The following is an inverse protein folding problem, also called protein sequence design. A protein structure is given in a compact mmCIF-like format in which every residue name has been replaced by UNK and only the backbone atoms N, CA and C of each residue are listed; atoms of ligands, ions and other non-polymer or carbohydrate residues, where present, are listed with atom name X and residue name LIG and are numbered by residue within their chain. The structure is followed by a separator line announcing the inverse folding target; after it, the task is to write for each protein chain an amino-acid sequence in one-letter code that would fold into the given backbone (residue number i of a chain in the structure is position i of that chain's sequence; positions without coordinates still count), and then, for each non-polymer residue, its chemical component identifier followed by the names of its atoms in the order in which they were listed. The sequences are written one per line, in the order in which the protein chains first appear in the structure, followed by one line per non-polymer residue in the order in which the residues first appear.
data_IF_781813214674
#
_entry.id   IF_781813214674
#
_cell.length_a   1.000
_cell.length_b   1.000
_cell.length_c   1.000
_cell.angle_alpha   90.00
_cell.angle_beta   90.00
_cell.angle_gamma   90.00
#
_symmetry.space_group_name_H-M   'P 1'
#
loop_
_entity.id
_entity.type
_entity.pdbx_description
1 polymer ?
#
# COMPACT_ATOMS: atom_id res chain seq x y z
N UNK A 1 24.81 24.27 -35.49
CA UNK A 1 24.67 23.34 -34.28
C UNK A 1 23.72 22.94 -33.56
N UNK A 2 22.26 24.13 -33.94
CA UNK A 2 21.23 24.30 -33.45
C UNK A 2 20.02 22.84 -33.80
N UNK A 3 20.01 22.67 -34.83
CA UNK A 3 19.39 22.00 -35.69
C UNK A 3 19.41 20.28 -35.06
N UNK A 4 20.75 20.37 -35.01
CA UNK A 4 21.14 18.73 -34.75
C UNK A 4 20.41 18.27 -33.19
N UNK A 5 20.62 19.59 -32.10
CA UNK A 5 20.23 19.50 -30.85
C UNK A 5 18.81 19.46 -30.81
N UNK A 6 17.81 20.06 -31.64
CA UNK A 6 16.34 20.06 -31.30
C UNK A 6 16.04 18.28 -32.06
N UNK A 7 16.73 18.12 -33.27
CA UNK A 7 16.31 16.65 -33.85
C UNK A 7 16.48 15.46 -32.61
N UNK A 8 17.46 15.68 -31.69
CA UNK A 8 17.67 14.73 -30.80
C UNK A 8 17.31 14.55 -29.48
N UNK A 9 16.37 16.18 -29.19
CA UNK A 9 15.71 16.48 -27.93
C UNK A 9 14.25 15.80 -28.60
N UNK A 10 13.89 16.39 -29.46
CA UNK A 10 12.60 15.46 -30.41
C UNK A 10 12.56 14.11 -30.27
N UNK A 11 13.55 13.39 -30.58
CA UNK A 11 14.26 11.74 -31.06
C UNK A 11 13.65 11.21 -29.54
N UNK A 12 14.54 12.25 -28.01
CA UNK A 12 14.30 11.52 -27.15
C UNK A 12 13.46 11.82 -26.75
N UNK A 13 12.73 12.71 -26.66
CA UNK A 13 11.17 13.03 -25.98
C UNK A 13 9.91 12.07 -26.78
N UNK A 14 10.11 11.52 -28.19
CA UNK A 14 9.68 10.43 -28.88
C UNK A 14 9.87 8.81 -28.15
N UNK A 15 11.08 9.04 -27.72
CA UNK A 15 11.45 7.36 -26.61
C UNK A 15 10.86 7.19 -25.82
N UNK A 16 11.11 8.34 -25.18
CA UNK A 16 10.55 8.71 -23.29
C UNK A 16 8.83 8.53 -24.11
N UNK A 17 8.34 9.30 -24.36
CA UNK A 17 7.11 9.39 -24.46
C UNK A 17 5.99 8.12 -24.87
N UNK A 18 6.62 7.45 -26.26
CA UNK A 18 5.92 6.59 -27.16
C UNK A 18 6.52 5.16 -26.65
N UNK A 19 8.06 4.78 -27.15
CA UNK A 19 8.45 3.96 -26.75
C UNK A 19 8.77 3.16 -25.51
N UNK A 20 8.97 3.86 -24.45
CA UNK A 20 8.85 3.27 -23.28
C UNK A 20 7.83 2.54 -22.31
N UNK A 21 6.48 3.04 -22.40
CA UNK A 21 5.48 2.68 -22.14
C UNK A 21 5.04 1.37 -22.90
N UNK A 22 5.11 1.20 -24.09
CA UNK A 22 5.17 0.40 -25.52
C UNK A 22 6.41 -1.03 -25.10
N UNK A 23 7.27 -0.75 -24.92
CA UNK A 23 8.29 -1.79 -24.21
C UNK A 23 8.13 -2.15 -22.96
N UNK A 24 7.04 -1.47 -21.77
CA UNK A 24 7.09 -2.11 -20.96
C UNK A 24 5.76 -2.83 -20.99
N UNK A 25 4.85 -2.51 -21.79
CA UNK A 25 3.07 -3.55 -22.14
C UNK A 25 4.46 -4.66 -22.37
N UNK A 26 4.91 -4.86 -23.33
CA UNK A 26 5.55 -6.10 -24.20
C UNK A 26 6.50 -6.77 -22.86
N UNK A 27 7.05 -5.99 -21.72
CA UNK A 27 7.85 -6.74 -20.65
C UNK A 27 7.17 -7.48 -19.64
N UNK A 28 5.80 -7.18 -19.28
CA UNK A 28 5.06 -7.03 -18.50
C UNK A 28 4.42 -8.25 -19.13
N UNK A 29 4.03 -8.18 -20.08
CA UNK A 29 3.05 -9.32 -21.20
C UNK A 29 4.48 -10.78 -21.43
N UNK A 30 5.34 -10.65 -21.39
CA UNK A 30 6.81 -11.25 -21.35
C UNK A 30 6.66 -12.32 -20.34
N UNK A 31 7.10 -11.48 -18.98
CA UNK A 31 6.90 -11.64 -17.50
C UNK A 31 5.62 -12.66 -17.53
N UNK A 32 4.19 -12.11 -17.72
CA UNK A 32 3.41 -12.50 -17.47
C UNK A 32 3.14 -13.80 -18.30
N UNK A 33 3.37 -14.18 -19.22
CA UNK A 33 3.48 -15.34 -19.60
C UNK A 33 4.39 -16.23 -19.41
N UNK A 34 5.73 -15.88 -18.52
CA UNK A 34 6.87 -16.67 -18.06
C UNK A 34 6.40 -17.02 -16.99
N UNK A 35 5.18 -16.20 -15.99
CA UNK A 35 4.39 -16.88 -14.99
C UNK A 35 3.52 -17.60 -14.77
N UNK A 36 2.69 -17.67 -16.05
CA UNK A 36 1.72 -18.73 -16.61
C UNK A 36 2.86 -19.96 -16.30
N UNK A 37 3.98 -19.99 -17.47
CA UNK A 37 4.31 -21.41 -17.31
C UNK A 37 4.80 -22.23 -16.03
N UNK A 38 5.80 -21.37 -15.52
CA UNK A 38 5.90 -21.55 -13.96
C UNK A 38 4.97 -22.05 -12.82
N UNK A 39 3.55 -21.35 -12.93
CA UNK A 39 2.80 -21.69 -12.37
C UNK A 39 2.26 -23.34 -12.84
N UNK A 40 1.97 -23.48 -13.94
CA UNK A 40 1.61 -24.34 -14.75
C UNK A 40 2.35 -25.58 -14.18
N UNK A 41 3.82 -25.58 -14.65
CA UNK A 41 4.64 -26.48 -13.79
C UNK A 41 4.71 -26.68 -12.89
N UNK A 42 4.39 -25.90 -12.01
CA UNK A 42 4.24 -26.51 -10.28
C UNK A 42 2.75 -26.89 -9.75
N UNK A 43 1.89 -27.24 -11.04
CA UNK A 43 0.35 -27.56 -10.85
C UNK A 43 -0.14 -26.82 -9.20
N UNK A 44 0.35 -25.46 -9.16
CA UNK A 44 -0.18 -24.86 -8.18
C UNK A 44 -1.35 -23.91 -8.46
N UNK A 45 -2.59 -24.46 -9.32
CA UNK A 45 -3.64 -23.59 -9.98
C UNK A 45 -4.91 -23.67 -8.68
N UNK A 46 -4.92 -24.22 -7.67
CA UNK A 46 -5.93 -24.39 -7.13
C UNK A 46 -5.60 -24.94 -5.62
N UNK A 47 -5.77 -24.39 -4.50
CA UNK A 47 -5.05 -25.32 -2.79
C UNK A 47 -6.63 -25.08 -2.23
N UNK A 48 -6.78 -26.00 -1.64
CA UNK A 48 -7.71 -26.06 -0.63
C UNK A 48 -7.01 -25.12 0.48
N UNK A 49 -7.70 -24.22 1.05
CA UNK A 49 -7.25 -23.72 2.04
C UNK A 49 -7.26 -24.51 3.50
N UNK A 50 -7.00 -24.48 4.08
CA UNK A 50 -6.14 -25.34 5.59
C UNK A 50 -6.21 -24.53 6.85
N UNK A 51 -6.90 -23.68 7.86
CA UNK A 51 -6.56 -23.08 8.40
C UNK A 51 -5.39 -22.90 9.39
N UNK A 52 -5.49 -24.17 9.90
CA UNK A 52 -4.18 -24.93 10.65
C UNK A 52 -2.88 -25.00 9.95
N UNK A 53 -2.63 -25.02 8.66
CA UNK A 53 -1.47 -24.94 8.46
C UNK A 53 -1.01 -23.39 8.44
N UNK A 54 -1.29 -22.58 8.37
CA UNK A 54 -1.20 -21.11 8.36
C UNK A 54 -0.15 -20.75 9.60
N UNK A 55 1.27 -20.95 9.36
CA UNK A 55 1.89 -20.16 10.74
C UNK A 55 2.28 -18.95 10.50
N UNK A 56 3.28 -18.67 8.86
CA UNK A 56 3.99 -17.79 8.70
C UNK A 56 3.10 -16.68 7.56
N UNK A 57 2.28 -15.29 8.04
CA UNK A 57 1.83 -14.75 6.94
C UNK A 57 2.94 -13.55 6.87
N UNK A 58 3.01 -13.05 5.24
CA UNK A 58 3.32 -12.01 4.89
C UNK A 58 2.11 -10.93 4.09
N UNK A 59 2.07 -9.72 4.77
CA UNK A 59 0.97 -8.97 4.14
C UNK A 59 1.56 -7.72 3.08
N UNK A 60 1.30 -7.55 1.72
CA UNK A 60 1.76 -6.69 0.87
C UNK A 60 1.49 -5.25 1.47
N UNK A 61 2.19 -4.45 2.70
CA UNK A 61 2.17 -2.68 2.48
C UNK A 61 2.75 -1.82 1.82
N UNK A 62 2.80 -2.55 0.36
CA UNK A 62 3.57 -1.47 -1.10
C UNK A 62 2.18 -0.68 -1.52
N UNK A 63 1.93 0.39 -0.68
CA UNK A 63 0.53 0.98 -1.32
C UNK A 63 0.92 2.67 -0.78
N UNK A 64 0.10 3.11 -1.39
CA UNK A 64 0.40 4.90 -0.04
C UNK A 64 -0.86 4.75 1.17
N UNK A 65 -0.21 5.58 2.42
CA UNK A 65 -0.39 5.81 3.15
C UNK A 65 -2.04 5.78 3.78
N UNK A 66 -2.48 6.52 3.17
CA UNK A 66 -4.35 6.72 2.98
C UNK A 66 -5.02 5.08 3.08
N UNK A 67 -4.61 4.34 1.85
CA UNK A 67 -4.69 2.97 1.17
C UNK A 67 -4.77 2.16 2.25
N UNK A 68 -3.79 2.20 3.05
CA UNK A 68 -3.16 1.11 3.72
C UNK A 68 -3.99 1.30 5.42
N UNK A 69 -4.72 2.75 5.65
CA UNK A 69 -5.58 2.98 6.44
C UNK A 69 -6.70 2.42 6.76
N UNK A 70 -7.22 2.33 5.04
CA UNK A 70 -8.46 1.80 5.08
C UNK A 70 -8.02 -0.12 4.26
N UNK A 71 -6.68 -0.29 4.75
CA UNK A 71 -6.78 -1.83 4.50
C UNK A 71 -6.79 -2.51 5.88
N UNK A 72 -5.96 -1.44 6.63
CA UNK A 72 -6.28 -2.08 8.14
C UNK A 72 -7.38 -2.91 9.02
N UNK A 73 -8.46 -2.86 8.43
CA UNK A 73 -10.05 -3.29 8.56
C UNK A 73 -9.51 -5.08 8.44
N UNK A 74 -9.39 -5.17 7.15
CA UNK A 74 -9.08 -6.61 6.75
C UNK A 74 -7.78 -7.22 7.99
N UNK A 75 -6.45 -6.58 7.51
CA UNK A 75 -5.37 -6.80 8.53
C UNK A 75 -6.28 -7.24 9.83
N UNK A 76 -6.76 -6.03 10.39
CA UNK A 76 -7.44 -6.49 11.77
C UNK A 76 -8.01 -8.02 11.79
N UNK A 77 -8.63 -8.22 10.66
CA UNK A 77 -10.29 -8.75 10.77
C UNK A 77 -9.27 -10.68 10.70
N UNK A 78 -8.31 -10.61 9.57
CA UNK A 78 -7.21 -11.36 9.51
C UNK A 78 -6.36 -11.98 10.58
N UNK A 79 -5.95 -10.85 11.12
CA UNK A 79 -5.26 -11.65 12.46
C UNK A 79 -5.61 -11.98 13.83
N UNK A 80 -7.23 -11.22 13.84
CA UNK A 80 -8.22 -11.65 14.44
C UNK A 80 -8.07 -13.27 14.46
N UNK A 81 -8.47 -13.73 12.75
CA UNK A 81 -8.95 -15.32 12.52
C UNK A 81 -7.74 -16.10 12.75
N UNK A 82 -6.31 -15.50 12.19
CA UNK A 82 -5.23 -16.11 12.54
C UNK A 82 -4.27 -15.94 13.72
N UNK A 83 -5.01 -16.60 14.85
CA UNK A 83 -4.16 -15.65 15.79
C UNK A 83 -3.00 -16.52 16.86
N UNK A 84 -2.37 -17.46 15.99
CA UNK A 84 -1.36 -18.24 15.97
C UNK A 84 -0.46 -17.95 15.24
N UNK A 85 -0.33 -16.95 14.07
CA UNK A 85 0.15 -16.99 12.97
C UNK A 85 1.32 -16.04 13.53
N UNK A 86 2.47 -15.93 12.62
CA UNK A 86 3.39 -14.73 12.81
C UNK A 86 3.43 -13.77 11.64
N UNK A 87 2.63 -12.23 11.61
CA UNK A 87 2.59 -11.55 10.97
C UNK A 87 3.74 -11.19 10.56
N UNK A 88 4.02 -10.88 9.08
CA UNK A 88 5.13 -9.92 8.54
C UNK A 88 4.75 -8.92 7.53
N UNK A 89 4.85 -7.68 7.37
CA UNK A 89 4.87 -6.33 7.01
C UNK A 89 5.46 -5.82 5.73
N UNK A 90 5.47 -6.39 4.67
CA UNK A 90 6.45 -6.17 3.34
C UNK A 90 5.78 -4.29 2.77
N UNK A 91 7.16 -3.68 3.51
CA UNK A 91 6.74 -2.26 2.72
C UNK A 91 7.57 -1.92 1.91
N UNK A 92 7.15 -0.53 1.65
CA UNK A 92 8.06 0.26 0.72
C UNK A 92 9.10 1.34 2.09
N UNK A 93 10.27 1.75 1.65
CA UNK A 93 10.94 2.47 2.35
C UNK A 93 10.53 3.77 2.33
N UNK A 94 9.39 4.27 1.49
CA UNK A 94 8.50 5.87 1.00
C UNK A 94 7.30 5.66 1.51
N UNK A 95 6.78 4.74 2.01
CA UNK A 95 5.19 4.20 1.79
C UNK A 95 4.47 4.67 3.42
N UNK A 96 5.53 4.45 4.45
CA UNK A 96 4.95 5.46 5.41
C UNK A 96 3.66 3.96 6.21
N UNK A 97 3.59 2.84 5.51
CA UNK A 97 2.56 2.08 6.15
C UNK A 97 3.02 1.30 7.25
N UNK A 98 4.48 1.29 7.54
CA UNK A 98 4.84 0.61 8.87
C UNK A 98 4.53 1.25 10.27
N UNK A 99 4.26 3.02 9.79
CA UNK A 99 3.85 3.39 10.89
C UNK A 99 2.67 3.58 11.47
N UNK A 100 1.51 2.87 10.74
CA UNK A 100 0.29 3.01 10.63
C UNK A 100 0.03 1.61 11.78
N UNK A 101 0.94 0.60 12.01
CA UNK A 101 0.89 -0.55 12.72
C UNK A 101 1.99 -0.68 13.68
N UNK A 102 3.09 0.16 13.87
CA UNK A 102 3.99 -0.19 14.77
C UNK A 102 3.51 -0.39 16.01
N UNK A 103 3.78 -1.12 17.18
CA UNK A 103 3.40 -0.83 17.99
C UNK A 103 1.57 -1.73 18.05
N UNK A 104 0.74 -1.56 17.47
CA UNK A 104 -0.39 -2.25 17.49
C UNK A 104 -0.59 -3.51 18.10
N UNK A 105 0.68 -4.92 17.81
CA UNK A 105 0.27 -6.16 18.03
C UNK A 105 -0.23 -6.77 16.43
N UNK A 106 -0.73 -6.38 16.01
CA UNK A 106 -0.86 -6.79 15.20
C UNK A 106 -0.33 -7.33 13.99
N UNK A 107 1.26 -6.59 13.67
CA UNK A 107 2.33 -7.51 12.98
C UNK A 107 3.04 -7.71 13.84
N UNK A 108 3.76 -8.95 13.71
CA UNK A 108 5.13 -8.92 14.17
C UNK A 108 6.60 -8.96 13.63
N UNK A 109 6.49 -8.86 12.69
CA UNK A 109 8.10 -8.46 12.19
C UNK A 109 7.57 -7.66 10.66
N UNK A 110 8.60 -6.84 10.26
CA UNK A 110 8.79 -5.97 9.57
C UNK A 110 9.68 -6.01 8.13
N UNK A 111 9.47 -6.44 7.22
CA UNK A 111 10.23 -6.20 5.76
C UNK A 111 10.24 -5.21 5.19
N UNK A 112 11.31 -4.46 5.18
CA UNK A 112 11.47 -3.33 4.26
C UNK A 112 11.61 -3.21 2.70
N UNK A 113 11.41 -2.71 1.91
CA UNK A 113 11.99 -2.81 0.58
C UNK A 113 12.34 -1.37 -0.21
N UNK A 114 13.71 -1.14 -0.43
CA UNK A 114 13.88 0.60 -1.50
C UNK A 114 13.29 0.09 -2.62
N UNK A 115 12.26 1.17 -2.67
CA UNK A 115 11.50 1.02 -3.97
C UNK A 115 12.89 1.34 -5.25
N UNK A 116 13.65 2.54 -5.07
CA UNK A 116 14.53 2.82 -5.68
C UNK A 116 15.86 1.56 -5.69
N UNK A 117 15.77 0.55 -5.08
CA UNK A 117 17.02 -0.26 -5.41
C UNK A 117 16.81 -1.40 -6.45
N UNK A 118 17.96 -1.73 -7.00
CA UNK A 118 18.32 -2.16 -8.41
C UNK A 118 17.96 -3.27 -8.15
N UNK A 119 17.83 -4.42 -9.47
CA UNK A 119 16.83 -5.82 -9.31
C UNK A 119 17.26 -6.86 -8.66
N UNK A 120 18.93 -6.42 -8.14
CA UNK A 120 19.84 -7.40 -7.33
C UNK A 120 19.40 -7.46 -6.55
N UNK A 121 19.61 -6.25 -6.02
CA UNK A 121 18.71 -5.73 -4.32
C UNK A 121 17.22 -6.57 -4.03
N UNK A 122 16.53 -6.36 -4.88
CA UNK A 122 15.17 -6.80 -5.36
C UNK A 122 14.91 -8.06 -5.20
N UNK A 123 16.13 -9.20 -5.87
CA UNK A 123 15.85 -10.63 -6.25
C UNK A 123 16.69 -11.34 -4.38
N UNK A 124 17.10 -10.16 -3.97
CA UNK A 124 17.56 -11.03 -2.56
C UNK A 124 16.62 -10.92 -1.86
N UNK A 125 15.39 -9.76 -1.88
CA UNK A 125 14.71 -9.62 -0.96
C UNK A 125 13.59 -11.23 -1.60
N UNK A 126 13.76 -11.69 -2.43
CA UNK A 126 12.97 -12.80 -3.05
C UNK A 126 13.32 -13.85 -2.22
N UNK A 127 15.05 -14.11 -2.66
CA UNK A 127 15.58 -15.25 -1.93
C UNK A 127 14.96 -15.53 -0.38
N UNK A 128 15.45 -14.44 0.46
CA UNK A 128 14.91 -13.96 1.69
C UNK A 128 13.61 -14.19 2.07
N UNK A 129 12.49 -13.99 1.03
CA UNK A 129 11.00 -14.51 1.78
C UNK A 129 11.08 -16.00 1.54
N UNK A 130 11.72 -16.44 0.56
CA UNK A 130 11.55 -17.73 -0.23
C UNK A 130 12.10 -18.81 1.46
N UNK A 131 13.33 -18.17 2.05
CA UNK A 131 13.96 -18.97 3.18
C UNK A 131 13.11 -18.22 4.52
N UNK A 132 12.39 -17.48 4.06
CA UNK A 132 11.74 -16.88 5.44
C UNK A 132 10.40 -18.42 5.86
N UNK A 133 9.56 -19.17 4.45
CA UNK A 133 9.20 -20.02 4.47
C UNK A 133 7.70 -19.54 4.97
N UNK A 134 7.30 -18.43 4.13
CA UNK A 134 5.98 -18.06 4.43
C UNK A 134 4.56 -19.00 3.90
N UNK A 135 3.97 -19.59 5.15
CA UNK A 135 2.68 -20.32 4.54
C UNK A 135 1.55 -19.72 3.14
N UNK A 136 1.28 -18.06 3.64
CA UNK A 136 0.19 -17.56 3.52
C UNK A 136 1.18 -16.01 2.61
N UNK A 137 0.69 -15.67 1.46
CA UNK A 137 1.20 -14.00 0.85
C UNK A 137 -0.42 -13.67 0.71
N UNK A 138 -0.64 -12.32 1.37
CA UNK A 138 -1.76 -11.71 1.24
C UNK A 138 -1.36 -10.31 0.13
N UNK A 139 -2.12 -10.11 -0.66
CA UNK A 139 -1.79 -9.21 -1.53
C UNK A 139 -2.88 -8.16 -2.55
N UNK A 140 -3.25 -7.01 -1.74
CA UNK A 140 -3.96 -6.44 -2.38
C UNK A 140 -3.88 -6.08 -3.88
N UNK A 141 -5.27 -5.50 -4.49
CA UNK A 141 -5.31 -4.46 -5.76
C UNK A 141 -4.17 -3.68 -6.02
N UNK A 142 -3.48 -3.02 -5.15
CA UNK A 142 -2.74 -1.81 -5.82
C UNK A 142 -1.64 -2.14 -5.77
N UNK A 143 -1.31 -3.41 -5.70
CA UNK A 143 0.33 -4.48 -5.96
C UNK A 143 0.89 -4.51 -6.84
N UNK A 144 1.12 -3.47 -8.33
CA UNK A 144 1.04 -4.72 -9.78
C UNK A 144 2.41 -4.33 -10.10
N UNK A 145 3.43 -4.00 -9.36
CA UNK A 145 4.86 -4.16 -9.62
C UNK A 145 5.62 -5.65 -10.29
N UNK A 146 6.18 -5.80 -11.29
CA UNK A 146 6.76 -6.90 -11.77
C UNK A 146 7.35 -8.15 -10.67
N UNK A 147 8.12 -6.68 -9.61
CA UNK A 147 8.68 -7.39 -8.55
C UNK A 147 8.00 -8.59 -7.38
N UNK A 148 7.14 -7.80 -7.26
CA UNK A 148 6.26 -8.51 -6.28
C UNK A 148 5.62 -9.29 -6.63
N UNK A 149 5.24 -9.64 -8.06
CA UNK A 149 4.80 -10.87 -8.94
C UNK A 149 6.15 -11.66 -8.86
N UNK A 150 7.04 -11.38 -9.04
CA UNK A 150 8.11 -12.18 -9.13
C UNK A 150 7.83 -12.92 -7.37
N UNK A 151 8.30 -12.09 -6.44
CA UNK A 151 7.99 -12.48 -5.34
C UNK A 151 7.17 -13.61 -5.01
N UNK A 152 5.87 -13.03 -5.41
CA UNK A 152 4.51 -14.16 -5.00
C UNK A 152 5.13 -15.24 -5.01
N UNK A 153 5.41 -15.61 -6.50
CA UNK A 153 5.49 -16.62 -7.03
C UNK A 153 6.27 -17.36 -7.06
N UNK A 154 7.71 -16.92 -6.50
CA UNK A 154 9.04 -17.60 -6.21
C UNK A 154 9.27 -17.92 -5.05
N UNK A 155 8.23 -17.17 -4.10
CA UNK A 155 8.36 -17.01 -2.18
C UNK A 155 8.27 -18.96 -1.98
N UNK A 156 7.97 -19.40 -2.69
CA UNK A 156 7.42 -21.06 -1.99
C UNK A 156 6.23 -21.30 -1.36
N UNK A 157 5.92 -19.66 -1.26
CA UNK A 157 4.14 -20.01 -0.10
C UNK A 157 3.10 -20.70 -1.01
N UNK A 158 2.57 -21.67 0.31
CA UNK A 158 1.25 -22.50 -0.42
C UNK A 158 -0.21 -21.69 -0.97
N UNK A 159 0.42 -20.31 0.23
CA UNK A 159 -1.62 -20.19 -0.37
C UNK A 159 -1.03 -18.74 -0.27
N UNK A 160 -1.80 -18.10 -1.96
CA UNK A 160 -1.67 -16.83 -2.87
C UNK A 160 -2.87 -16.24 -2.68
N UNK A 161 -3.10 -15.16 -1.39
CA UNK A 161 -4.49 -14.49 -1.41
C UNK A 161 -4.24 -13.23 -2.66
N UNK A 162 -5.11 -13.03 -3.10
CA UNK A 162 -5.00 -11.37 -3.67
C UNK A 162 -6.18 -11.31 -4.89
N UNK A 163 -6.39 -10.16 -5.29
CA UNK A 163 -7.01 -9.35 -5.94
C UNK A 163 -7.29 -9.59 -7.23
N UNK A 164 -7.67 -9.93 -8.20
CA UNK A 164 -7.70 -10.48 -9.69
C UNK A 164 -9.01 -9.30 -10.49
N UNK A 165 -8.73 -9.55 -11.77
CA UNK A 165 -9.49 -8.45 -12.77
C UNK A 165 -10.92 -8.83 -12.46
N UNK A 166 -11.33 -7.86 -12.10
CA UNK A 166 -12.85 -7.62 -11.44
C UNK A 166 -13.70 -6.71 -12.67
N UNK A 167 -15.37 -6.36 -12.42
CA UNK A 167 -15.87 -5.70 -12.83
C UNK A 167 -15.36 -4.30 -12.44
N UNK A 168 -14.77 -3.31 -13.61
CA UNK A 168 -14.25 -1.73 -13.53
C UNK A 168 -12.83 -1.92 -13.03
N UNK A 169 -12.34 -3.37 -12.98
CA UNK A 169 -10.97 -3.00 -12.41
C UNK A 169 -10.13 -4.35 -13.41
N UNK A 170 -8.51 -3.79 -14.05
CA UNK A 170 -7.86 -5.55 -14.46
C UNK A 170 -6.63 -5.27 -13.77
N UNK A 171 -6.34 -6.67 -13.23
CA UNK A 171 -5.29 -6.92 -12.71
C UNK A 171 -4.34 -7.18 -13.95
N UNK A 172 -3.08 -7.13 -13.42
CA UNK A 172 -1.76 -7.40 -14.49
C UNK A 172 -1.69 -9.21 -14.14
N UNK A 173 -1.66 -9.53 -13.16
CA UNK A 173 -0.95 -11.01 -12.50
C UNK A 173 -1.89 -11.73 -11.97
N UNK A 174 -3.76 -11.88 -12.16
CA UNK A 174 -4.59 -12.51 -12.01
C UNK A 174 -3.78 -14.12 -11.18
N UNK A 175 -3.02 -14.46 -12.68
CA UNK A 175 -2.83 -16.00 -12.77
C UNK A 175 -1.89 -16.18 -11.55
N UNK A 176 -1.42 -15.53 -10.50
CA UNK A 176 -0.54 -15.55 -9.96
C UNK A 176 -0.90 -16.21 -8.21
N UNK A 177 -2.51 -15.69 -8.42
CA UNK A 177 -2.83 -16.40 -6.98
C UNK A 177 -3.93 -17.72 -7.31
N UNK A 178 -3.36 -18.35 -6.11
CA UNK A 178 -4.47 -19.59 -6.30
C UNK A 178 -5.37 -19.60 -5.37
N UNK A 179 -5.78 -18.39 -4.10
CA UNK A 179 -6.82 -17.95 -3.74
C UNK A 179 -6.78 -16.48 -4.52
N UNK A 180 -8.07 -16.64 -5.53
CA UNK A 180 -7.91 -15.18 -6.17
C UNK A 180 -9.42 -14.69 -5.78
N UNK A 181 -9.32 -13.17 -5.76
CA UNK A 181 -10.73 -12.39 -4.85
C UNK A 181 -11.47 -12.03 -5.89
N UNK A 182 -12.34 -11.84 -6.24
CA UNK A 182 -13.04 -10.75 -7.01
C UNK A 182 -13.44 -9.31 -5.75
N UNK A 183 -13.60 -8.15 -6.67
CA UNK A 183 -14.37 -7.52 -5.97
C UNK A 183 -15.50 -6.85 -6.96
N UNK A 184 -16.39 -6.49 -6.42
CA UNK A 184 -17.64 -6.00 -6.87
C UNK A 184 -17.69 -4.78 -7.63
N UNK A 185 -18.31 -4.02 -8.53
CA UNK A 185 -18.17 -2.22 -8.63
C UNK A 185 -18.95 -1.46 -7.88
N UNK A 186 -18.99 -0.08 -7.70
CA UNK A 186 -19.41 0.51 -6.88
C UNK A 186 -19.41 0.22 -4.99
N UNK A 187 -18.08 -0.47 -5.02
CA UNK A 187 -17.85 -1.18 -3.23
C UNK A 187 -16.57 -0.25 -2.86
N UNK A 188 -17.10 0.54 -1.60
CA UNK A 188 -16.31 1.37 -0.90
C UNK A 188 -14.55 0.36 -0.86
N UNK A 189 -13.46 1.29 -0.67
CA UNK A 189 -12.34 0.66 -0.73
C UNK A 189 -12.45 -0.33 0.56
N UNK A 190 -11.89 0.16 1.70
CA UNK A 190 -12.64 -0.74 3.06
C UNK A 190 -13.60 -2.36 2.00
N UNK A 191 -14.28 -2.45 1.91
CA UNK A 191 -15.21 -3.43 1.33
C UNK A 191 -14.75 -4.41 0.38
N UNK A 192 -13.23 -3.76 -0.12
CA UNK A 192 -12.93 -4.22 -1.64
C UNK A 192 -11.41 -4.95 -0.62
N UNK A 193 -11.04 -4.14 0.08
CA UNK A 193 -10.07 -4.92 0.91
C UNK A 193 -10.80 -6.32 1.91
N UNK A 194 -11.98 -6.26 2.41
CA UNK A 194 -12.16 -7.14 3.34
C UNK A 194 -12.94 -8.31 2.58
N UNK A 195 -13.22 -8.09 0.94
CA UNK A 195 -13.03 -9.25 -0.04
C UNK A 195 -11.91 -10.20 0.57
N UNK A 196 -10.56 -9.81 0.58
CA UNK A 196 -9.90 -10.46 1.03
C UNK A 196 -9.55 -11.86 2.48
N UNK A 197 -10.44 -10.72 3.63
CA UNK A 197 -11.24 -12.24 4.49
C UNK A 197 -11.75 -12.61 4.25
N UNK A 198 -13.00 -12.55 3.60
CA UNK A 198 -13.88 -12.98 3.31
C UNK A 198 -13.63 -14.69 2.19
N UNK A 199 -12.87 -14.57 1.51
CA UNK A 199 -12.08 -15.74 0.52
C UNK A 199 -11.44 -16.52 1.73
N UNK A 200 -10.78 -16.17 3.45
CA UNK A 200 -10.51 -16.87 4.17
C UNK A 200 -11.48 -17.78 5.09
N UNK A 201 -13.07 -17.18 3.98
CA UNK A 201 -14.35 -17.71 4.99
C UNK A 201 -14.47 -17.30 6.24
N UNK A 202 -14.19 -16.18 6.60
CA UNK A 202 -14.25 -15.22 7.74
C UNK A 202 -15.77 -14.41 7.96
N UNK A 203 -16.50 -14.79 8.63
CA UNK A 203 -18.30 -13.89 8.63
C UNK A 203 -17.79 -12.73 8.63
N UNK A 204 -19.29 -12.00 7.95
CA UNK A 204 -19.30 -11.16 7.72
C UNK A 204 -19.56 -10.23 9.18
N UNK A 205 -20.26 -11.15 10.12
CA UNK A 205 -20.71 -10.23 11.26
C UNK A 205 -19.38 -10.49 12.53
N UNK A 206 -18.18 -10.91 11.91
CA UNK A 206 -17.01 -11.29 12.93
C UNK A 206 -16.18 -10.09 12.61
N UNK A 207 -16.81 -8.81 11.43
CA UNK A 207 -16.13 -7.39 10.85
C UNK A 207 -16.39 -6.48 11.58
N UNK A 208 -14.98 -5.56 12.21
CA UNK A 208 -15.12 -4.37 12.55
C UNK A 208 -14.40 -3.34 11.06
N UNK A 209 -15.28 -2.52 10.77
CA UNK A 209 -14.97 -2.05 9.52
C UNK A 209 -14.21 -0.71 9.49
N UNK A 210 -13.92 -0.35 10.79
CA UNK A 210 -13.65 0.80 11.71
C UNK A 210 -11.95 0.95 10.61
N UNK A 211 -11.63 1.84 10.07
CA UNK A 211 -10.20 2.26 9.58
C UNK A 211 -9.28 1.95 11.02
N UNK A 212 -7.98 1.81 11.39
CA UNK A 212 -7.15 1.63 12.78
C UNK A 212 -5.91 2.65 12.26
N UNK A 213 -5.00 3.26 13.07
CA UNK A 213 -3.64 3.18 13.02
C UNK A 213 -3.71 3.48 14.87
N UNK A 214 -2.34 2.87 14.56
CA UNK A 214 -1.96 2.77 16.20
C UNK A 214 -0.99 4.36 16.51
N UNK A 215 -1.51 5.07 17.97
CA UNK A 215 -0.68 5.73 18.65
C UNK A 215 0.07 5.14 19.92
N UNK A 216 1.47 5.54 19.83
CA UNK A 216 2.17 5.46 20.87
C UNK A 216 2.12 6.50 21.87
N UNK A 217 2.48 5.99 23.15
CA UNK A 217 3.18 6.87 24.17
C UNK A 217 3.77 8.29 23.41
N UNK A 218 4.75 7.32 23.09
CA UNK A 218 5.49 8.40 21.85
C UNK A 218 5.36 9.58 21.07
N UNK A 219 4.69 9.01 20.21
CA UNK A 219 3.73 9.89 19.31
C UNK A 219 2.46 11.17 20.17
N UNK A 220 2.34 10.72 21.43
CA UNK A 220 1.57 11.62 22.09
C UNK A 220 1.97 12.43 22.40
N UNK A 221 3.34 11.91 23.34
CA UNK A 221 4.04 12.61 23.99
C UNK A 221 4.95 13.93 23.00
N UNK A 222 5.49 13.59 21.71
CA UNK A 222 5.99 14.26 20.87
C UNK A 222 4.60 15.57 20.24
N UNK A 223 3.57 14.99 20.02
CA UNK A 223 2.28 15.88 20.02
C UNK A 223 1.97 16.91 21.58
N UNK A 224 1.74 16.48 22.20
CA UNK A 224 2.05 17.37 23.58
C UNK A 224 2.93 18.51 23.41
N UNK A 225 4.17 17.47 23.39
CA UNK A 225 5.45 18.76 23.71
C UNK A 225 5.38 19.89 22.57
N UNK A 226 4.85 19.61 21.08
CA UNK A 226 5.13 20.17 20.28
C UNK A 226 3.52 21.27 20.39
N UNK A 227 2.74 20.97 20.93
CA UNK A 227 1.48 21.79 21.87
C UNK A 227 1.82 23.17 22.17
N UNK A 228 2.54 22.22 23.32
CA UNK A 228 3.29 23.33 25.31
C UNK A 228 4.54 24.23 24.63
N UNK A 229 5.25 23.50 23.14
CA UNK A 229 6.59 24.23 22.56
C UNK A 229 6.06 25.76 22.16
N UNK A 230 5.00 25.58 21.17
CA UNK A 230 4.29 26.55 20.28
C UNK A 230 2.73 27.13 21.26
N UNK A 231 3.45 27.07 22.54
CA UNK A 231 1.70 27.65 23.65
C UNK A 231 0.75 27.87 23.08
N UNK A 232 0.48 26.08 22.87
CA UNK A 232 -1.18 26.26 22.62
C UNK A 232 -1.55 25.68 23.57
N UNK A 233 -2.74 25.74 24.02
CA UNK A 233 -3.53 24.94 25.74
C UNK A 233 -4.66 24.32 24.65
N UNK A 234 -4.10 23.11 24.70
CA UNK A 234 -5.24 22.07 24.32
C UNK A 234 -6.49 21.94 24.59
N UNK A 235 -6.68 22.32 25.94
CA UNK A 235 -7.99 22.18 26.52
C UNK A 235 -9.06 23.99 26.10
N UNK A 236 -8.25 24.72 25.57
CA UNK A 236 -9.00 26.13 25.81
C UNK A 236 -8.98 27.25 23.87
N UNK A 237 -7.71 26.14 23.59
CA UNK A 237 -7.87 26.40 21.96
C UNK A 237 -8.94 25.77 20.99
N UNK A 238 -9.59 26.22 20.24
CA UNK A 238 -9.82 25.46 18.97
C UNK A 238 -8.93 25.20 17.93
N UNK A 239 -8.46 24.04 17.86
CA UNK A 239 -7.16 23.55 17.14
C UNK A 239 -7.51 23.12 15.89
N UNK A 240 -7.26 23.29 14.61
CA UNK A 240 -7.49 22.99 13.33
C UNK A 240 -6.99 23.02 12.87
N UNK A 241 -6.66 21.51 12.12
CA UNK A 241 -5.73 21.01 11.29
C UNK A 241 -5.70 21.53 10.15
N UNK A 242 -5.07 21.78 9.10
CA UNK A 242 -5.16 22.05 7.77
C UNK A 242 -3.70 21.16 7.09
N UNK A 243 -4.71 20.16 5.75
CA UNK A 243 -3.26 19.58 4.77
C UNK A 243 -3.74 20.21 3.68
N UNK A 244 -2.40 20.94 3.03
CA UNK A 244 -2.76 21.62 1.55
C UNK A 244 -1.99 20.51 0.58
N UNK A 245 -1.07 19.75 0.75
CA UNK A 245 -0.27 19.25 0.22
C UNK A 245 -1.08 17.96 -0.37
N UNK A 246 -0.35 17.72 -1.61
CA UNK A 246 -0.73 16.33 -2.32
C UNK A 246 0.27 15.97 -3.23
N UNK A 247 0.59 14.71 -3.87
CA UNK A 247 1.77 14.14 -4.25
C UNK A 247 1.92 15.20 -5.69
N UNK A 248 3.11 15.19 -6.11
CA UNK A 248 3.67 15.94 -7.15
C UNK A 248 2.41 15.73 -7.96
N UNK A 249 2.20 14.74 -8.36
CA UNK A 249 2.01 14.02 -9.70
C UNK A 249 0.23 13.93 -9.81
N UNK A 250 -0.49 14.76 -8.61
CA UNK A 250 -1.50 14.93 -8.10
C UNK A 250 -2.15 15.93 -7.58
N UNK A 251 -0.96 17.01 -8.13
CA UNK A 251 -1.50 18.53 -7.92
C UNK A 251 -2.57 19.46 -8.36
N UNK A 252 -3.47 18.87 -9.13
CA UNK A 252 -4.50 19.12 -9.53
C UNK A 252 -5.68 18.89 -8.65
N UNK A 253 -5.58 18.43 -7.42
CA UNK A 253 -6.43 18.00 -6.36
C UNK A 253 -6.04 19.14 -5.39
N UNK A 254 -5.04 20.16 -5.42
CA UNK A 254 -4.83 21.00 -4.09
C UNK A 254 -5.85 22.21 -4.48
N UNK A 255 -6.32 22.68 -3.33
CA UNK A 255 -7.19 24.70 -3.37
C UNK A 255 -5.52 25.12 -3.48
N UNK A 256 -6.35 26.27 -4.48
CA UNK A 256 -5.10 27.37 -4.82
C UNK A 256 -5.36 27.90 -3.09
N UNK A 257 -3.89 28.48 -2.91
CA UNK A 257 -2.94 29.05 -2.01
C UNK A 257 -4.28 30.27 -1.56
N UNK A 258 -4.26 31.05 -2.14
CA UNK A 258 -5.44 32.48 -1.72
C UNK A 258 -6.58 31.93 -1.33
N UNK A 259 -7.19 30.69 -1.37
CA UNK A 259 -8.17 30.50 -0.95
C UNK A 259 -8.29 29.46 0.29
N UNK A 260 -6.91 28.94 0.34
CA UNK A 260 -6.30 28.80 2.11
C UNK A 260 -6.24 29.62 2.23
N UNK A 261 -5.53 30.80 2.29
CA UNK A 261 -5.31 31.61 2.89
C UNK A 261 -6.52 32.39 3.62
N UNK A 262 -7.27 32.74 2.61
CA UNK A 262 -9.31 33.51 3.28
C UNK A 262 -9.25 32.54 4.01
N UNK A 263 -9.53 31.36 3.72
CA UNK A 263 -9.94 30.37 4.74
C UNK A 263 -9.60 30.47 6.07
N UNK A 264 -8.06 30.63 5.92
CA UNK A 264 -7.58 30.54 7.43
C UNK A 264 -7.73 31.79 8.27
N UNK A 265 -7.84 32.71 7.14
CA UNK A 265 -7.89 34.43 8.15
C UNK A 265 -9.13 34.66 8.61
N UNK A 266 -10.41 33.81 7.93
CA UNK A 266 -11.79 33.25 8.44
C UNK A 266 -11.74 32.63 9.41
N UNK A 267 -10.72 31.18 9.44
CA UNK A 267 -11.07 30.71 10.66
C UNK A 267 -9.94 31.48 12.28
N UNK A 268 -9.63 31.90 11.88
CA UNK A 268 -8.66 32.77 12.81
C UNK A 268 -9.56 33.89 13.42
N UNK A 269 -10.72 34.13 13.12
CA UNK A 269 -11.99 35.32 13.42
C UNK A 269 -12.73 34.96 14.25
N UNK A 270 -12.73 33.06 14.33
CA UNK A 270 -12.81 32.53 15.86
C UNK A 270 -12.36 32.55 16.62
N UNK A 271 -12.57 32.88 18.09
CA UNK A 271 -12.54 33.05 19.52
C UNK A 271 -11.06 32.13 19.93
N UNK A 272 -10.37 31.91 20.39
CA UNK A 272 -9.21 30.84 20.71
C UNK A 272 -8.93 29.81 19.64
N UNK A 273 -8.91 30.06 18.48
CA UNK A 273 -9.05 29.34 17.36
C UNK A 273 -6.89 29.33 17.13
N UNK A 274 -6.53 27.92 16.85
CA UNK A 274 -5.42 27.89 16.54
C UNK A 274 -5.42 27.01 15.12
N UNK A 275 -4.54 27.64 14.32
CA UNK A 275 -4.34 26.79 12.70
C UNK A 275 -3.17 26.15 12.82
N UNK A 276 -3.21 24.59 12.16
CA UNK A 276 -1.63 23.73 12.44
C UNK A 276 -1.85 23.75 11.02
N UNK A 277 -1.10 23.36 10.27
CA UNK A 277 -0.41 23.31 9.15
C UNK A 277 0.54 22.01 8.70
N UNK A 278 0.00 21.09 8.28
CA UNK A 278 0.56 19.65 8.58
C UNK A 278 0.86 19.37 6.74
N UNK A 279 2.09 18.87 7.02
CA UNK A 279 3.00 18.11 5.28
C UNK A 279 4.19 17.19 5.76
N UNK A 280 4.51 17.25 4.03
CA UNK A 280 6.29 16.50 4.02
C UNK A 280 7.24 17.68 3.90
N UNK A 281 8.49 17.36 3.76
CA UNK A 281 9.22 18.42 3.61
C UNK A 281 9.23 19.07 2.31
N UNK A 282 8.25 18.48 1.20
CA UNK A 282 8.34 19.20 -0.04
C UNK A 282 7.04 19.41 -0.15
N UNK A 283 5.97 20.18 0.83
CA UNK A 283 5.01 20.44 0.94
C UNK A 283 5.53 22.22 1.43
#
# INVERSE_FOLDING_TARGET
MNRLSSIIKKTGEVFFTIIKPFLKIILYGIVRFFLKIVIFLKNDRKVKLEKNDIKKVLIFGYTGLGNFVLYTPAIKTIRKYLQNAKFTLLHGNDTGCQEVLSGSGLIDNYLVIDRNANPLKKLRVIEQVRKDEYDLIISDFHNDKIFLALLLVFSGAKYRLGHISSPGWKGKWDCIYNIPVKMKEEQHEIDRYLELAYALKINENDIDRKPFFYLGKKDIQFALSFMKSNRIDIEKNLIISVQMGTSPNMRWKQWSLKKYRELCDRILELPNTVVIFHGSYSE
#
